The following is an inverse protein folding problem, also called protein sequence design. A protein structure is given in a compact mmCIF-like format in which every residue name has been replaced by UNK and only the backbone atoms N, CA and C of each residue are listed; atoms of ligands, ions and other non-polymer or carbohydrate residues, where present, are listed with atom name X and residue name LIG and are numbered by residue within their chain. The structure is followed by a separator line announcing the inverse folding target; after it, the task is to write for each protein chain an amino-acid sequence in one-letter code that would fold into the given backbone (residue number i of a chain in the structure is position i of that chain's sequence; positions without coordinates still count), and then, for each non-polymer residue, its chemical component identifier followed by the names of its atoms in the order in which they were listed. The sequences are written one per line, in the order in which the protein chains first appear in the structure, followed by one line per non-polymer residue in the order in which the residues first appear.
data_IF_967128951951
#
_entry.id   IF_967128951951
#
_cell.length_a   1.000
_cell.length_b   1.000
_cell.length_c   1.000
_cell.angle_alpha   90.00
_cell.angle_beta   90.00
_cell.angle_gamma   90.00
#
_symmetry.space_group_name_H-M   'P 1'
#
loop_
_entity.id
_entity.type
_entity.pdbx_description
1 polymer ?
#
# COMPACT_ATOMS: atom_id res chain seq x y z
N UNK A 1 -24.43 -5.26 -20.95
CA UNK A 1 -23.57 -3.69 -21.19
C UNK A 1 -24.57 -3.66 -22.27
N UNK A 2 -25.42 -2.21 -22.08
CA UNK A 2 -25.44 -1.05 -22.70
C UNK A 2 -24.84 -0.82 -24.00
N UNK A 3 -25.25 -0.78 -25.37
CA UNK A 3 -24.34 0.03 -26.26
C UNK A 3 -23.13 1.16 -25.94
N UNK A 4 -23.46 2.37 -24.46
CA UNK A 4 -23.35 3.28 -24.47
C UNK A 4 -21.88 3.06 -23.07
N UNK A 5 -22.18 2.05 -22.88
CA UNK A 5 -21.12 1.14 -21.51
C UNK A 5 -19.76 0.44 -22.33
N UNK A 6 -20.01 -0.47 -23.44
CA UNK A 6 -18.86 -0.66 -24.04
C UNK A 6 -18.54 0.02 -24.62
N UNK A 7 -18.73 1.33 -25.55
CA UNK A 7 -18.09 2.42 -25.90
C UNK A 7 -16.97 3.10 -24.52
N UNK A 8 -17.84 3.34 -23.66
CA UNK A 8 -16.67 4.32 -22.12
C UNK A 8 -15.89 2.97 -21.68
N UNK A 9 -15.76 1.99 -22.11
CA UNK A 9 -14.86 0.67 -21.37
C UNK A 9 -13.63 0.68 -22.43
N UNK A 10 -14.14 0.43 -23.91
CA UNK A 10 -12.94 0.69 -25.06
C UNK A 10 -12.43 1.91 -24.46
N UNK A 11 -12.61 3.28 -24.71
CA UNK A 11 -12.15 4.40 -24.49
C UNK A 11 -10.89 4.10 -23.25
N UNK A 12 -11.31 4.01 -21.74
CA UNK A 12 -10.54 3.53 -20.64
C UNK A 12 -9.54 2.51 -21.20
N UNK A 13 -9.94 1.56 -21.21
CA UNK A 13 -9.25 0.35 -21.66
C UNK A 13 -7.50 1.23 -22.87
N UNK A 14 -8.36 1.64 -23.87
CA UNK A 14 -7.20 2.69 -24.74
C UNK A 14 -6.44 3.41 -23.73
N UNK A 15 -6.75 4.50 -23.38
CA UNK A 15 -6.16 5.20 -22.48
C UNK A 15 -5.13 4.69 -21.54
N UNK A 16 -5.44 3.72 -20.27
CA UNK A 16 -4.91 3.13 -19.85
C UNK A 16 -3.47 1.90 -20.86
N UNK A 17 -3.89 1.25 -21.72
CA UNK A 17 -2.94 0.98 -22.45
C UNK A 17 -1.81 1.77 -23.16
N UNK A 18 -2.31 3.36 -23.42
CA UNK A 18 -1.04 4.51 -24.06
C UNK A 18 -0.22 4.75 -22.93
N UNK A 19 -0.96 4.82 -21.56
CA UNK A 19 -0.35 5.15 -20.52
C UNK A 19 0.83 3.94 -20.10
N UNK A 20 0.36 3.22 -20.57
CA UNK A 20 1.53 1.89 -19.92
C UNK A 20 2.64 2.23 -21.25
N UNK A 21 2.18 2.19 -22.22
CA UNK A 21 3.47 2.54 -23.31
C UNK A 21 4.17 3.87 -23.77
N UNK A 22 3.66 4.65 -23.24
CA UNK A 22 4.40 6.08 -22.75
C UNK A 22 5.40 5.99 -21.47
N UNK A 23 5.09 5.37 -20.84
CA UNK A 23 6.04 5.02 -19.36
C UNK A 23 6.82 3.96 -19.83
N UNK A 24 6.95 3.20 -20.83
CA UNK A 24 7.83 2.59 -21.85
C UNK A 24 8.29 1.26 -20.98
N UNK A 25 9.55 0.36 -21.28
CA UNK A 25 10.02 -0.26 -20.73
C UNK A 25 10.49 -0.01 -19.54
N UNK A 26 10.89 -1.01 -18.96
CA UNK A 26 11.58 -0.95 -17.54
C UNK A 26 12.93 -0.67 -17.76
N UNK A 27 13.96 0.15 -17.00
CA UNK A 27 15.22 0.76 -17.46
C UNK A 27 15.80 -0.98 -17.22
N UNK A 28 17.48 -1.35 -17.46
CA UNK A 28 17.87 -2.17 -17.11
C UNK A 28 18.82 -1.87 -15.83
N UNK A 29 18.30 -0.81 -15.61
CA UNK A 29 19.87 0.13 -13.76
C UNK A 29 18.87 -0.44 -13.02
N UNK A 30 17.49 -0.91 -12.98
CA UNK A 30 16.84 -1.42 -11.82
C UNK A 30 17.22 -2.72 -11.43
N UNK A 31 17.65 -2.79 -10.25
CA UNK A 31 17.27 -4.21 -9.25
C UNK A 31 16.36 -4.76 -9.57
N UNK A 32 15.92 -5.96 -10.23
CA UNK A 32 15.14 -7.18 -10.12
C UNK A 32 14.63 -7.42 -9.26
N UNK A 33 15.25 -7.91 -8.02
CA UNK A 33 14.33 -8.32 -7.04
C UNK A 33 13.80 -6.79 -6.33
N UNK A 34 14.20 -5.76 -5.88
CA UNK A 34 13.71 -4.58 -5.37
C UNK A 34 12.31 -3.98 -6.43
N UNK A 35 12.45 -4.20 -7.91
CA UNK A 35 11.46 -3.81 -8.95
C UNK A 35 10.47 -5.09 -8.67
N UNK A 36 10.05 -6.24 -8.56
CA UNK A 36 9.49 -7.41 -7.86
C UNK A 36 8.71 -6.99 -7.01
N UNK A 37 9.72 -6.95 -5.77
CA UNK A 37 8.76 -6.03 -4.70
C UNK A 37 8.28 -5.11 -4.52
N UNK A 38 8.82 -4.25 -5.49
CA UNK A 38 7.84 -2.89 -5.31
C UNK A 38 6.20 -3.16 -6.19
N UNK A 39 6.48 -3.81 -6.88
CA UNK A 39 5.39 -3.95 -8.42
C UNK A 39 4.11 -4.94 -6.97
N UNK A 40 4.68 -6.16 -6.65
CA UNK A 40 3.88 -6.91 -5.33
C UNK A 40 3.13 -5.77 -4.31
N UNK A 41 4.04 -5.25 -4.40
CA UNK A 41 3.57 -4.49 -3.11
C UNK A 41 2.29 -3.60 -3.67
N UNK A 42 2.31 -3.03 -4.97
CA UNK A 42 1.73 -1.97 -5.46
C UNK A 42 0.28 -3.09 -5.73
N UNK A 43 0.56 -4.07 -6.44
CA UNK A 43 -0.60 -5.23 -6.58
C UNK A 43 -1.12 -5.56 -5.21
N UNK A 44 -0.34 -6.24 -4.37
CA UNK A 44 -1.52 -6.21 -2.66
C UNK A 44 -2.10 -4.88 -2.37
N UNK A 45 -1.25 -3.95 -2.58
CA UNK A 45 -2.29 -2.52 -1.88
C UNK A 45 -3.49 -2.06 -2.70
N UNK A 46 -3.66 -2.35 -4.10
CA UNK A 46 -5.10 -2.26 -5.04
C UNK A 46 -5.81 -3.32 -4.80
N UNK A 47 -5.50 -4.22 -4.45
CA UNK A 47 -6.32 -5.74 -4.19
C UNK A 47 -7.19 -6.15 -2.86
N UNK A 48 -5.85 -4.70 -2.07
CA UNK A 48 -6.87 -4.45 -0.56
C UNK A 48 -7.87 -3.92 -0.40
N UNK A 49 -8.56 -4.59 0.70
CA UNK A 49 -9.96 -4.30 1.00
C UNK A 49 -9.98 -2.52 1.27
N UNK A 50 -8.77 -1.73 1.76
CA UNK A 50 -9.02 -0.31 2.05
C UNK A 50 -9.21 0.37 0.54
N UNK A 51 -8.39 -0.14 -0.43
CA UNK A 51 -8.47 0.53 -1.64
C UNK A 51 -9.79 0.71 -2.11
N UNK A 52 -10.40 -0.81 -2.14
CA UNK A 52 -11.98 -1.18 -2.75
C UNK A 52 -12.61 -0.18 -2.18
N UNK A 53 -12.64 0.28 -1.04
CA UNK A 53 -13.56 1.22 0.05
C UNK A 53 -13.47 2.14 -0.28
N UNK A 54 -11.96 2.49 -0.58
CA UNK A 54 -11.93 3.96 -0.38
C UNK A 54 -12.35 4.43 -1.66
N UNK A 55 -12.11 3.77 -2.91
CA UNK A 55 -13.01 4.16 -4.20
C UNK A 55 -13.95 3.97 -4.72
N UNK A 56 -14.73 2.72 -3.90
CA UNK A 56 -16.04 3.11 -3.87
C UNK A 56 -16.77 4.36 -3.14
N UNK A 57 -16.11 5.09 -2.44
CA UNK A 57 -16.62 5.91 -1.73
C UNK A 57 -16.63 7.34 -2.51
N UNK A 58 -15.92 7.57 -3.60
CA UNK A 58 -15.59 8.46 -4.52
C UNK A 58 -16.63 9.40 -4.92
N UNK A 59 -17.54 8.35 -5.58
CA UNK A 59 -18.98 9.09 -5.99
C UNK A 59 -19.57 9.69 -5.01
N UNK A 60 -19.66 9.21 -3.69
CA UNK A 60 -20.55 9.68 -2.59
C UNK A 60 -19.58 10.86 -1.78
N UNK A 61 -18.60 11.05 -1.83
CA UNK A 61 -17.76 12.55 -1.52
C UNK A 61 -17.78 13.41 -2.06
N UNK A 62 -17.91 13.23 -3.74
CA UNK A 62 -18.27 14.28 -5.03
C UNK A 62 -19.83 14.74 -5.43
N UNK A 63 -20.75 13.51 -4.37
CA UNK A 63 -22.15 14.19 -4.35
C UNK A 63 -22.49 14.57 -3.60
N UNK A 64 -22.62 13.96 -2.00
CA UNK A 64 -23.54 13.51 -0.65
C UNK A 64 -22.17 14.58 0.40
N UNK A 65 -21.44 14.27 0.17
CA UNK A 65 -20.00 15.14 0.88
C UNK A 65 -19.81 13.51 1.94
N UNK A 66 -18.88 14.14 2.72
CA UNK A 66 -18.73 13.45 4.02
C UNK A 66 -19.70 13.73 5.09
N UNK A 67 -19.60 13.20 6.07
CA UNK A 67 -20.18 12.71 7.58
C UNK A 67 -20.38 14.29 8.08
N UNK A 68 -19.45 15.15 7.53
CA UNK A 68 -20.18 16.93 7.78
C UNK A 68 -20.91 17.81 6.82
N UNK A 69 -20.79 17.09 5.78
CA UNK A 69 -21.82 17.77 4.45
C UNK A 69 -20.81 18.13 3.39
N UNK A 70 -19.35 17.98 3.63
CA UNK A 70 -18.67 19.21 2.70
C UNK A 70 -18.16 17.74 1.66
N UNK A 71 -18.58 18.27 0.16
CA UNK A 71 -18.43 18.17 -0.72
C UNK A 71 -17.00 18.54 -1.63
N UNK A 72 -16.47 17.06 -1.81
CA UNK A 72 -14.75 17.16 -2.51
C UNK A 72 -14.91 17.60 -3.77
N UNK A 73 -13.93 18.21 -3.68
CA UNK A 73 -13.61 18.53 -5.60
C UNK A 73 -12.66 16.75 -5.98
N UNK A 74 -13.03 16.73 -7.45
CA UNK A 74 -12.13 15.67 -8.03
C UNK A 74 -10.85 15.85 -7.78
N UNK A 75 -9.92 17.35 -7.33
CA UNK A 75 -8.78 17.63 -7.21
C UNK A 75 -8.25 17.12 -6.05
N UNK A 76 -9.17 17.88 -5.07
CA UNK A 76 -8.96 17.18 -2.95
C UNK A 76 -9.27 15.70 -3.23
N UNK A 77 -9.95 15.02 -3.70
CA UNK A 77 -10.00 13.19 -3.77
C UNK A 77 -8.65 12.96 -4.30
N UNK A 78 -8.45 13.05 -5.62
CA UNK A 78 -7.09 12.73 -6.14
C UNK A 78 -6.04 13.05 -5.05
N UNK A 79 -5.49 14.12 -4.64
CA UNK A 79 -4.82 14.11 -3.42
C UNK A 79 -4.71 13.23 -2.12
N UNK A 80 -5.76 13.10 -1.88
CA UNK A 80 -6.46 12.42 -0.89
C UNK A 80 -6.03 10.32 -1.38
N UNK A 81 -6.55 10.08 -2.28
CA UNK A 81 -6.29 8.55 -3.07
C UNK A 81 -5.03 8.76 -3.31
N UNK A 82 -4.26 9.55 -3.53
CA UNK A 82 -2.52 9.59 -4.08
C UNK A 82 -1.71 9.35 -2.41
N UNK A 83 -2.42 10.19 -1.47
CA UNK A 83 -1.56 9.63 -0.08
C UNK A 83 -2.02 8.46 0.08
N UNK A 84 -3.53 8.13 0.27
CA UNK A 84 -3.33 6.49 0.49
C UNK A 84 -3.25 5.31 0.06
N UNK A 85 -2.77 5.48 -1.36
CA UNK A 85 -2.16 4.75 -2.18
C UNK A 85 -0.78 4.74 -1.70
N UNK A 86 0.03 5.36 -1.74
CA UNK A 86 1.61 5.52 -0.86
C UNK A 86 1.76 4.96 0.15
N UNK A 87 1.21 5.28 1.01
CA UNK A 87 0.84 4.53 2.16
C UNK A 87 0.40 3.06 2.39
N UNK A 88 -0.53 2.50 1.31
CA UNK A 88 -0.46 1.26 1.34
C UNK A 88 0.27 0.34 0.79
N UNK A 89 0.97 0.98 -0.57
CA UNK A 89 2.23 0.02 -1.20
C UNK A 89 3.25 0.03 0.16
N UNK A 90 3.45 1.31 1.05
CA UNK A 90 4.65 1.28 2.14
C UNK A 90 4.45 0.02 2.98
N UNK A 91 3.24 0.15 3.15
CA UNK A 91 2.56 -0.96 4.22
C UNK A 91 3.19 -2.34 3.46
N UNK A 92 2.40 -2.58 2.29
CA UNK A 92 2.73 -3.71 1.85
C UNK A 92 4.09 -4.14 1.79
N UNK A 93 4.46 -3.14 1.32
CA UNK A 93 6.19 -3.51 1.11
C UNK A 93 6.95 -3.54 2.18
N UNK A 94 6.59 -3.14 3.44
CA UNK A 94 7.45 -3.29 4.58
C UNK A 94 6.66 -5.12 4.61
N UNK A 95 5.50 -5.24 4.56
CA UNK A 95 4.89 -6.68 5.51
C UNK A 95 5.75 -7.57 4.25
N UNK A 96 6.16 -7.67 3.24
CA UNK A 96 6.46 -8.39 2.11
C UNK A 96 7.97 -9.07 3.04
N UNK A 97 8.86 -7.24 2.83
CA UNK A 97 10.24 -7.63 3.35
C UNK A 97 10.16 -8.60 4.30
N UNK A 98 9.39 -7.85 5.61
CA UNK A 98 9.14 -8.73 7.16
C UNK A 98 8.99 -10.04 6.59
N UNK A 99 8.37 -10.27 6.43
CA UNK A 99 7.58 -12.03 6.06
C UNK A 99 9.09 -12.85 5.56
N UNK A 100 9.94 -12.05 4.68
CA UNK A 100 11.07 -13.07 4.05
C UNK A 100 11.88 -13.13 5.52
N UNK A 101 12.42 -12.58 6.28
CA UNK A 101 13.27 -12.18 7.38
C UNK A 101 12.99 -11.07 7.99
N UNK A 102 12.95 -10.94 9.73
CA UNK A 102 13.34 -9.89 10.87
C UNK A 102 13.99 -8.93 9.94
N UNK A 103 13.31 -7.93 9.90
CA UNK A 103 14.37 -6.47 9.58
C UNK A 103 13.98 -5.46 10.47
N UNK A 104 15.76 -4.73 11.09
CA UNK A 104 16.03 -3.72 11.48
C UNK A 104 14.85 -2.35 11.20
N UNK A 105 14.82 -1.32 12.06
CA UNK A 105 14.21 0.27 11.01
C UNK A 105 15.12 0.72 10.21
N UNK A 106 16.60 0.25 10.30
CA UNK A 106 17.75 0.75 9.16
C UNK A 106 17.62 0.15 8.01
N UNK A 107 17.44 -1.07 7.89
CA UNK A 107 17.59 -2.10 6.78
C UNK A 107 16.04 -1.77 5.95
N UNK A 108 15.26 -1.54 6.22
CA UNK A 108 13.31 -1.42 6.06
C UNK A 108 13.89 0.00 5.23
N UNK A 109 14.49 1.43 5.70
CA UNK A 109 14.47 2.42 5.45
C UNK A 109 15.61 2.30 4.47
N UNK A 110 16.51 1.26 4.24
CA UNK A 110 17.30 1.29 3.08
C UNK A 110 16.76 0.63 2.01
N UNK A 111 15.92 -0.72 2.15
CA UNK A 111 15.41 -1.58 1.19
C UNK A 111 14.28 -0.45 0.34
N UNK A 112 13.37 0.01 1.47
CA UNK A 112 11.78 0.69 0.80
C UNK A 112 12.47 2.24 0.10
N UNK A 113 13.66 2.71 0.46
CA UNK A 113 13.84 4.00 0.05
C UNK A 113 13.12 5.17 1.48
N UNK A 114 12.58 4.89 2.37
CA UNK A 114 11.99 5.38 3.22
C UNK A 114 12.81 6.03 4.29
N UNK A 115 12.13 7.49 4.83
CA UNK A 115 12.87 7.50 6.20
C UNK A 115 12.84 6.56 7.17
N UNK A 116 13.45 6.49 8.20
CA UNK A 116 13.74 6.00 9.39
C UNK A 116 12.67 6.18 10.49
N UNK A 117 12.41 7.60 10.42
CA UNK A 117 11.32 7.66 10.77
C UNK A 117 9.79 7.55 10.99
N UNK A 118 10.05 7.40 9.47
CA UNK A 118 8.17 7.36 8.40
C UNK A 118 8.49 5.76 8.75
N UNK A 119 9.25 4.43 8.91
CA UNK A 119 9.12 3.40 8.83
C UNK A 119 9.15 3.01 9.91
N UNK A 120 9.61 3.40 11.56
CA UNK A 120 9.69 3.26 12.50
C UNK A 120 7.92 3.74 12.85
N UNK A 121 7.78 4.86 12.85
CA UNK A 121 5.95 5.43 12.90
C UNK A 121 5.24 3.98 12.10
N UNK A 122 5.35 3.68 10.88
CA UNK A 122 4.67 2.47 10.06
C UNK A 122 4.51 1.23 10.97
N UNK A 123 5.90 0.71 11.72
CA UNK A 123 5.91 -0.35 12.32
C UNK A 123 5.40 -0.41 13.67
N UNK A 124 5.01 0.86 14.18
CA UNK A 124 4.67 1.03 15.73
C UNK A 124 3.14 1.02 15.34
N UNK A 125 2.40 1.63 14.10
CA UNK A 125 1.04 1.17 13.89
C UNK A 125 0.72 0.48 13.38
N UNK A 126 1.51 -0.73 12.83
CA UNK A 126 1.23 -1.85 11.97
C UNK A 126 1.33 -3.03 13.55
N UNK A 127 2.31 -2.70 14.79
CA UNK A 127 2.42 -2.81 15.44
C UNK A 127 0.64 -3.50 16.48
N UNK A 128 0.35 -2.17 16.56
CA UNK A 128 -1.14 -1.74 17.17
C UNK A 128 -1.74 -2.69 16.61
N UNK A 129 -2.21 -3.33 15.19
CA UNK A 129 -3.01 -3.44 14.31
C UNK A 129 -2.52 -5.15 14.33
N UNK A 130 -1.53 -5.24 15.27
CA UNK A 130 -1.31 -6.88 15.34
C UNK A 130 -1.01 -7.30 13.80
N UNK A 131 -0.03 -6.66 13.17
CA UNK A 131 0.56 -6.81 11.64
C UNK A 131 1.47 -7.20 11.94
N UNK A 132 2.73 -6.77 12.59
CA UNK A 132 3.80 -6.52 13.57
C UNK A 132 4.00 -6.80 14.87
N UNK A 133 5.39 -7.87 14.64
CA UNK A 133 5.81 -7.89 16.21
C UNK A 133 7.61 -7.61 16.31
N UNK A 134 7.92 -7.44 17.34
CA UNK A 134 9.80 -7.58 17.61
C UNK A 134 10.16 -9.17 17.86
N UNK A 135 10.65 -9.63 16.80
CA UNK A 135 11.05 -11.33 16.76
C UNK A 135 12.41 -11.08 17.85
N UNK A 136 13.26 -10.27 17.83
CA UNK A 136 13.98 -9.85 18.71
C UNK A 136 14.86 -8.89 18.75
N UNK A 137 15.68 -8.57 19.68
CA UNK A 137 16.52 -7.14 20.02
C UNK A 137 18.07 -7.81 19.73
N UNK A 138 18.34 -7.26 18.73
CA UNK A 138 20.00 -7.67 18.66
C UNK A 138 21.00 -6.28 18.92
N UNK A 139 21.62 -6.65 20.12
CA UNK A 139 22.21 -5.87 21.50
C UNK A 139 20.75 -4.47 21.39
N UNK A 140 20.97 -3.35 20.94
CA UNK A 140 19.96 -2.38 20.91
C UNK A 140 19.20 -2.07 19.96
N UNK A 141 19.36 -2.95 18.79
CA UNK A 141 18.58 -3.18 17.95
C UNK A 141 17.10 -3.66 17.57
N UNK A 142 16.16 -3.44 17.78
CA UNK A 142 14.70 -4.08 17.63
C UNK A 142 14.81 -4.93 16.32
N UNK A 143 14.42 -6.19 15.83
CA UNK A 143 14.25 -6.73 15.09
C UNK A 143 12.88 -6.99 14.69
N UNK A 144 11.98 -6.78 13.32
CA UNK A 144 10.77 -6.77 13.76
C UNK A 144 10.41 -7.74 12.53
N UNK A 145 8.98 -8.33 12.50
CA UNK A 145 8.99 -9.22 11.59
C UNK A 145 7.06 -9.43 11.78
N UNK A 146 6.82 -9.40 10.39
CA UNK A 146 5.15 -9.46 10.32
C UNK A 146 4.49 -10.79 11.05
N UNK A 147 3.33 -10.75 11.36
CA UNK A 147 2.35 -11.65 11.98
C UNK A 147 1.99 -12.36 10.70
N UNK A 148 2.15 -13.82 10.95
CA UNK A 148 1.59 -15.17 9.94
C UNK A 148 0.11 -14.63 10.25
N UNK A 149 -0.76 -15.30 9.16
CA UNK A 149 -2.15 -15.30 9.75
C UNK A 149 -2.72 -16.97 10.98
N UNK A 150 -1.91 -17.32 11.29
CA UNK A 150 -2.38 -18.36 11.91
C UNK A 150 -1.38 -17.92 13.08
N UNK A 151 -1.01 -17.43 13.45
CA UNK A 151 -0.55 -16.29 14.94
C UNK A 151 -1.29 -15.83 15.83
N UNK A 152 -2.26 -14.81 15.41
CA UNK A 152 -3.74 -14.11 15.71
C UNK A 152 -4.48 -14.78 17.18
N UNK A 153 -3.77 -16.32 16.99
CA UNK A 153 -5.47 -16.91 17.63
C UNK A 153 -4.89 -17.51 19.49
N UNK A 154 -3.55 -17.14 19.58
CA UNK A 154 -2.46 -17.38 20.48
C UNK A 154 -2.15 -16.33 21.88
N UNK A 155 -2.61 -14.92 21.53
CA UNK A 155 -1.88 -13.64 22.51
C UNK A 155 -3.52 -13.78 23.41
N UNK A 156 -4.91 -13.84 22.96
CA UNK A 156 -5.40 -13.61 24.45
C UNK A 156 -6.26 -14.79 25.11
N UNK A 157 -5.26 -15.35 25.96
CA UNK A 157 -4.67 -16.25 27.24
C UNK A 157 -3.26 -15.78 28.24
N UNK A 158 -3.02 -14.73 28.73
CA UNK A 158 -2.19 -14.18 29.37
C UNK A 158 -3.04 -13.42 30.32
#
# INVERSE_FOLDING_TARGET
MSAAEGGKFVELVTHFSQTIRELGPLKKEVDPEKLKTKLQAAKNAVEGKKMRWVVAKRVEFMTNGNLYGEVFTQQELNRLFEEVVLDEMAIQEILLLTREQPLSVRELAEKTGLAPSVVLRRLTDMKRMELMKVEKVDERTPLWKAVEEGEKGNESSG
#
